data_IF_641607277191
#
_entry.id   IF_641607277191
#
_cell.length_a   1.000
_cell.length_b   1.000
_cell.length_c   1.000
_cell.angle_alpha   90.00
_cell.angle_beta   90.00
_cell.angle_gamma   90.00
#
_symmetry.space_group_name_H-M   'P 1'
#
loop_
_entity.id
_entity.type
_entity.pdbx_description
1 polymer ?
#
# COMPACT_ATOMS: atom_id res chain seq x y z
N UNK A 1 -12.70 -24.16 -5.51
CA UNK A 1 -13.15 -22.84 -5.90
C UNK A 1 -12.87 -21.41 -5.02
N UNK A 2 -11.66 -20.52 -4.26
CA UNK A 2 -11.75 -19.26 -3.89
C UNK A 2 -10.40 -19.25 -4.12
N UNK A 3 -9.80 -19.02 -5.33
CA UNK A 3 -8.82 -17.75 -5.71
C UNK A 3 -9.54 -16.74 -5.11
N UNK A 4 -8.78 -16.60 -4.06
CA UNK A 4 -8.83 -15.25 -3.21
C UNK A 4 -8.11 -14.13 -4.01
N UNK A 5 -8.98 -13.25 -4.54
CA UNK A 5 -7.91 -12.60 -5.54
C UNK A 5 -7.51 -11.51 -3.91
N UNK A 6 -6.17 -11.48 -4.30
CA UNK A 6 -5.27 -10.97 -3.51
C UNK A 6 -5.61 -9.86 -3.73
N UNK A 7 -5.99 -9.11 -2.17
CA UNK A 7 -6.39 -7.51 -2.30
C UNK A 7 -5.47 -6.58 -2.96
N UNK A 8 -4.30 -7.11 -3.00
CA UNK A 8 -3.23 -6.31 -3.58
C UNK A 8 -3.67 -6.20 -5.42
N UNK A 9 -3.67 -7.23 -5.94
CA UNK A 9 -4.14 -8.18 -7.23
C UNK A 9 -5.08 -7.03 -7.86
N UNK A 10 -6.24 -6.70 -6.45
CA UNK A 10 -7.59 -6.21 -6.84
C UNK A 10 -7.15 -4.15 -6.81
N UNK A 11 -6.51 -3.99 -6.28
CA UNK A 11 -5.95 -2.58 -6.08
C UNK A 11 -5.65 -2.54 -7.63
N UNK A 12 -4.44 -3.48 -8.36
CA UNK A 12 -3.61 -3.06 -9.77
C UNK A 12 -4.40 -3.29 -10.73
N UNK A 13 -5.67 -4.00 -10.51
CA UNK A 13 -6.32 -3.97 -11.47
C UNK A 13 -7.56 -3.11 -11.44
N UNK A 14 -7.83 -2.17 -10.92
CA UNK A 14 -8.54 -0.90 -10.44
C UNK A 14 -7.54 0.02 -10.85
N UNK A 15 -6.48 0.27 -10.78
CA UNK A 15 -5.76 0.94 -11.55
C UNK A 15 -5.19 0.74 -12.69
N UNK A 16 -5.17 -0.14 -13.11
CA UNK A 16 -4.79 -0.47 -14.41
C UNK A 16 -6.37 -0.01 -15.36
N UNK A 17 -7.35 0.03 -14.79
CA UNK A 17 -8.67 0.52 -15.40
C UNK A 17 -9.18 1.65 -15.18
N UNK A 18 -8.53 1.99 -14.16
CA UNK A 18 -8.72 4.27 -14.01
C UNK A 18 -7.67 4.68 -15.16
N UNK A 19 -6.49 3.76 -15.60
CA UNK A 19 -5.52 4.48 -16.36
C UNK A 19 -6.00 4.41 -18.13
N UNK A 20 -6.61 3.17 -18.40
CA UNK A 20 -7.19 2.51 -19.55
C UNK A 20 -8.47 3.52 -19.98
N UNK A 21 -9.17 3.78 -18.43
CA UNK A 21 -10.03 4.79 -18.94
C UNK A 21 -9.98 6.17 -18.99
N UNK A 22 -8.89 6.98 -18.60
CA UNK A 22 -8.43 7.97 -18.80
C UNK A 22 -7.75 8.26 -20.04
N UNK A 23 -6.97 7.20 -20.73
CA UNK A 23 -6.29 6.93 -21.95
C UNK A 23 -7.90 7.05 -22.92
N UNK A 24 -9.11 6.49 -22.84
CA UNK A 24 -10.14 6.22 -23.19
C UNK A 24 -10.75 7.52 -23.96
N UNK A 25 -10.83 8.34 -22.67
CA UNK A 25 -11.65 9.83 -22.56
C UNK A 25 -10.24 10.33 -23.43
N UNK A 26 -9.17 10.51 -23.03
CA UNK A 26 -8.30 11.33 -24.12
C UNK A 26 -8.43 10.90 -25.67
N UNK A 27 -8.10 10.09 -25.70
CA UNK A 27 -8.66 9.89 -27.24
C UNK A 27 -9.71 10.00 -27.66
N UNK A 28 -11.19 10.33 -27.21
CA UNK A 28 -12.23 10.43 -27.32
C UNK A 28 -12.23 12.22 -27.39
N UNK A 29 -11.79 12.96 -26.62
CA UNK A 29 -11.29 14.07 -26.53
C UNK A 29 -10.76 14.73 -28.05
N UNK A 30 -9.80 14.09 -28.23
CA UNK A 30 -8.83 14.40 -29.28
C UNK A 30 -10.09 14.38 -30.82
N UNK A 31 -10.41 13.37 -30.66
CA UNK A 31 -11.65 12.81 -31.71
C UNK A 31 -12.43 14.15 -31.69
N UNK A 32 -13.10 14.49 -30.96
CA UNK A 32 -13.88 15.10 -30.74
C UNK A 32 -13.80 16.64 -31.01
N UNK A 33 -12.43 17.21 -30.92
CA UNK A 33 -11.83 18.46 -31.70
C UNK A 33 -11.41 18.48 -33.00
N UNK A 34 -11.37 17.03 -33.81
CA UNK A 34 -11.47 16.59 -34.92
C UNK A 34 -12.40 17.09 -35.83
N UNK A 35 -13.41 16.53 -34.93
CA UNK A 35 -15.08 17.02 -35.74
C UNK A 35 -15.24 17.99 -35.81
N UNK A 36 -14.95 18.77 -34.67
CA UNK A 36 -14.99 20.10 -34.73
C UNK A 36 -14.39 20.96 -35.53
N UNK A 37 -13.00 20.47 -35.50
CA UNK A 37 -12.22 21.50 -36.86
C UNK A 37 -12.77 21.20 -38.07
N UNK A 38 -12.84 19.94 -38.79
CA UNK A 38 -13.98 19.62 -39.91
C UNK A 38 -15.21 19.96 -39.93
N UNK A 39 -15.75 20.32 -38.86
CA UNK A 39 -16.85 20.61 -39.00
C UNK A 39 -16.83 22.07 -39.67
N UNK A 40 -16.02 22.69 -39.01
CA UNK A 40 -15.61 24.67 -38.99
C UNK A 40 -15.27 24.55 -40.68
N UNK A 41 -14.33 23.54 -41.17
CA UNK A 41 -13.93 23.53 -42.31
C UNK A 41 -15.31 23.41 -43.34
N UNK A 42 -15.87 22.42 -42.64
CA UNK A 42 -16.96 22.42 -43.52
C UNK A 42 -18.37 23.60 -43.70
N UNK A 43 -18.59 24.41 -42.42
CA UNK A 43 -18.96 25.49 -42.67
C UNK A 43 -18.23 26.75 -43.51
N UNK A 44 -17.32 26.84 -43.28
CA UNK A 44 -16.93 27.59 -44.25
C UNK A 44 -16.72 27.38 -45.56
N UNK A 45 -16.65 25.67 -46.06
CA UNK A 45 -17.07 25.46 -47.50
C UNK A 45 -18.75 26.44 -47.84
N UNK A 46 -19.73 25.60 -46.73
CA UNK A 46 -20.66 26.05 -46.94
C UNK A 46 -21.27 27.94 -46.96
N UNK A 47 -20.40 28.42 -46.38
CA UNK A 47 -20.58 29.65 -46.48
C UNK A 47 -20.21 30.24 -47.84
N UNK A 48 -18.77 29.90 -48.46
CA UNK A 48 -18.36 30.32 -49.44
C UNK A 48 -19.70 29.72 -50.63
N UNK A 49 -20.10 28.60 -50.89
CA UNK A 49 -20.99 27.85 -51.51
C UNK A 49 -21.88 29.39 -51.47
N UNK A 50 -22.60 29.54 -50.82
CA UNK A 50 -23.57 30.61 -50.89
C UNK A 50 -23.79 31.85 -50.89
N UNK A 51 -22.27 32.38 -50.50
CA UNK A 51 -21.77 34.04 -51.22
C UNK A 51 -21.91 33.70 -52.61
N UNK A 52 -21.23 32.50 -53.62
CA UNK A 52 -21.50 32.13 -54.95
C UNK A 52 -22.64 32.07 -55.34
N UNK A 53 -23.77 31.77 -54.86
CA UNK A 53 -24.95 32.03 -55.26
C UNK A 53 -25.92 33.34 -55.46
N UNK A 54 -25.17 34.26 -53.92
CA UNK A 54 -25.91 35.92 -53.88
C UNK A 54 -25.16 36.11 -54.94
N UNK A 55 -23.70 36.17 -55.18
CA UNK A 55 -23.44 36.38 -56.58
C UNK A 55 -24.12 36.69 -57.95
N UNK A 56 -24.22 35.20 -57.96
CA UNK A 56 -25.16 34.79 -59.19
C UNK A 56 -26.96 34.96 -59.16
N UNK A 57 -27.25 35.24 -57.83
CA UNK A 57 -28.35 35.92 -58.09
C UNK A 57 -28.13 37.17 -58.33
N UNK A 58 -27.44 38.25 -57.52
CA UNK A 58 -27.46 39.67 -57.94
C UNK A 58 -27.17 40.04 -59.43
N UNK A 59 -26.29 38.83 -60.18
CA UNK A 59 -25.84 39.22 -61.80
C UNK A 59 -27.19 38.68 -62.02
N UNK A 60 -27.92 37.99 -61.88
CA UNK A 60 -29.24 37.45 -62.79
C UNK A 60 -30.14 38.86 -62.54
N UNK A 61 -30.55 39.57 -61.31
CA UNK A 61 -31.11 40.14 -60.65
C UNK A 61 -31.06 41.94 -61.59
N UNK A 62 -29.47 41.85 -61.34
CA UNK A 62 -28.73 43.31 -62.63
C UNK A 62 -29.13 42.92 -64.22
N UNK A 63 -29.17 41.71 -64.62
CA UNK A 63 -29.60 41.58 -65.88
C UNK A 63 -30.64 41.84 -65.93
N UNK A 64 -31.89 41.32 -65.20
CA UNK A 64 -33.16 41.58 -65.08
C UNK A 64 -33.99 43.09 -65.08
N UNK A 65 -32.81 43.91 -64.60
CA UNK A 65 -33.42 45.29 -64.72
C UNK A 65 -32.73 46.03 -65.70
N UNK A 66 -31.54 45.69 -66.41
CA UNK A 66 -30.43 46.42 -66.88
C UNK A 66 -31.45 46.02 -68.76
N UNK A 67 -31.79 44.81 -68.83
CA UNK A 67 -32.94 43.95 -69.76
C UNK A 67 -34.12 44.86 -70.24
N UNK A 68 -35.06 45.03 -68.91
CA UNK A 68 -35.83 46.48 -68.57
C UNK A 68 -35.97 47.40 -69.09
N UNK A 69 -34.70 48.11 -68.77
CA UNK A 69 -34.20 49.80 -69.45
C UNK A 69 -33.89 49.67 -70.40
N UNK A 70 -33.16 48.79 -71.19
CA UNK A 70 -32.88 48.36 -72.55
C UNK A 70 -34.18 48.30 -73.53
N UNK A 71 -35.15 47.36 -72.83
CA UNK A 71 -35.98 47.77 -73.87
C UNK A 71 -36.99 48.60 -73.96
N UNK A 72 -36.64 49.71 -72.92
CA UNK A 72 -37.50 51.04 -73.28
C UNK A 72 -36.81 51.81 -73.97
N UNK A 73 -35.38 51.80 -74.35
CA UNK A 73 -34.19 52.75 -74.94
C UNK A 73 -33.76 51.94 -76.40
N UNK A 74 -33.16 52.90 -77.57
CA UNK A 74 -33.18 52.91 -78.78
C UNK A 74 -31.95 51.69 -78.95
N UNK A 75 -31.79 51.13 -80.00
CA UNK A 75 -31.61 49.68 -79.55
C UNK A 75 -29.81 49.07 -79.24
N UNK A 76 -28.90 50.74 -79.89
CA UNK A 76 -27.67 50.55 -79.95
C UNK A 76 -26.71 50.36 -79.15
N UNK A 77 -27.18 50.89 -77.73
CA UNK A 77 -26.28 51.26 -76.64
C UNK A 77 -26.44 50.09 -75.61
N UNK A 78 -27.75 48.66 -75.84
CA UNK A 78 -28.31 48.33 -74.80
C UNK A 78 -27.11 46.92 -74.78
N UNK A 79 -26.45 46.45 -75.86
CA UNK A 79 -25.63 45.03 -75.60
C UNK A 79 -24.01 45.26 -75.33
N UNK A 80 -23.66 46.81 -74.95
CA UNK A 80 -22.55 47.18 -74.09
C UNK A 80 -22.48 47.54 -73.19
N UNK A 81 -23.36 47.78 -72.53
CA UNK A 81 -24.14 47.46 -71.04
C UNK A 81 -24.36 45.89 -70.03
N UNK A 82 -24.71 45.17 -71.23
CA UNK A 82 -24.79 43.91 -70.82
C UNK A 82 -23.33 43.61 -70.59
N UNK A 83 -22.74 43.30 -71.93
CA UNK A 83 -20.67 43.11 -71.92
C UNK A 83 -20.43 43.89 -70.06
N UNK A 84 -20.55 44.88 -70.39
CA UNK A 84 -19.75 45.73 -69.16
C UNK A 84 -20.05 45.05 -67.44
N UNK A 85 -21.50 44.73 -67.74
CA UNK A 85 -22.01 44.46 -66.51
C UNK A 85 -21.60 42.85 -66.45
N UNK A 86 -21.87 41.49 -67.11
CA UNK A 86 -20.74 40.83 -67.19
C UNK A 86 -19.33 40.84 -66.41
N UNK A 87 -18.39 41.15 -67.37
CA UNK A 87 -17.29 41.54 -67.37
C UNK A 87 -17.15 41.27 -65.39
N UNK A 88 -18.08 42.60 -65.25
CA UNK A 88 -17.27 42.89 -63.80
C UNK A 88 -18.13 42.07 -62.65
N UNK A 89 -18.95 41.09 -62.97
CA UNK A 89 -19.38 40.19 -62.50
C UNK A 89 -18.52 39.08 -62.18
N UNK A 90 -17.64 38.52 -63.77
CA UNK A 90 -16.78 37.31 -63.88
C UNK A 90 -15.88 37.96 -62.92
N UNK A 91 -15.30 38.99 -63.20
CA UNK A 91 -13.89 39.51 -62.22
C UNK A 91 -14.21 39.70 -60.80
N UNK A 92 -15.50 39.66 -60.36
CA UNK A 92 -15.81 39.57 -58.54
C UNK A 92 -16.02 38.09 -58.68
N UNK A 93 -16.71 37.14 -59.41
CA UNK A 93 -17.11 36.34 -59.09
C UNK A 93 -15.35 35.14 -59.37
N UNK A 94 -14.27 35.64 -60.02
CA UNK A 94 -13.09 35.03 -60.32
C UNK A 94 -12.41 35.57 -59.46
N UNK A 95 -12.04 36.97 -58.42
CA UNK A 95 -11.72 37.39 -57.89
C UNK A 95 -12.03 36.70 -55.87
N UNK A 96 -13.40 36.53 -55.80
CA UNK A 96 -13.91 35.87 -54.62
C UNK A 96 -13.74 34.20 -54.74
N UNK A 97 -13.69 33.53 -55.92
CA UNK A 97 -13.49 32.32 -56.10
C UNK A 97 -12.28 32.04 -55.26
N UNK A 98 -11.07 32.38 -55.91
CA UNK A 98 -9.68 32.38 -55.76
C UNK A 98 -9.57 32.80 -54.77
N UNK A 99 -9.88 33.94 -53.61
CA UNK A 99 -9.52 33.96 -52.38
C UNK A 99 -10.45 33.02 -51.55
N UNK A 100 -11.84 32.73 -51.55
CA UNK A 100 -12.42 31.39 -50.78
C UNK A 100 -11.17 30.07 -51.07
N UNK A 101 -10.63 29.60 -52.27
CA UNK A 101 -10.23 28.99 -52.57
C UNK A 101 -8.73 28.73 -52.29
N UNK A 102 -7.90 30.08 -52.45
CA UNK A 102 -6.75 29.90 -51.10
C UNK A 102 -6.98 29.73 -49.36
N UNK A 103 -7.57 30.65 -49.70
CA UNK A 103 -8.23 30.50 -47.58
C UNK A 103 -8.35 28.60 -47.50
N UNK A 104 -9.57 27.98 -48.37
CA UNK A 104 -10.10 26.66 -47.99
C UNK A 104 -8.64 25.89 -47.95
N UNK A 105 -7.72 25.88 -48.70
CA UNK A 105 -6.61 25.34 -48.92
C UNK A 105 -5.72 25.20 -48.07
N UNK A 106 -5.78 26.59 -47.52
CA UNK A 106 -4.61 27.01 -46.48
C UNK A 106 -5.40 26.35 -44.84
N UNK A 107 -6.38 26.31 -44.99
CA UNK A 107 -7.38 25.93 -43.46
C UNK A 107 -7.51 24.16 -43.42
N UNK A 108 -7.57 24.04 -44.53
CA UNK A 108 -7.54 22.38 -44.64
C UNK A 108 -6.19 21.94 -44.52
N UNK A 109 -4.99 22.76 -45.00
CA UNK A 109 -3.40 22.29 -45.16
C UNK A 109 -2.83 22.15 -43.08
N UNK A 110 -3.83 23.12 -42.65
CA UNK A 110 -3.54 23.57 -41.22
C UNK A 110 -4.40 22.24 -40.21
N UNK A 111 -5.78 21.89 -40.51
CA UNK A 111 -6.36 21.21 -40.16
C UNK A 111 -5.81 20.00 -40.13
N UNK A 112 -5.44 19.46 -40.89
CA UNK A 112 -4.82 17.84 -41.77
C UNK A 112 -3.59 17.83 -41.02
N UNK A 113 -2.55 18.82 -40.80
CA UNK A 113 -0.90 18.70 -40.22
C UNK A 113 -1.92 18.75 -38.89
N UNK A 114 -2.47 19.19 -37.98
CA UNK A 114 -2.87 19.42 -36.81
C UNK A 114 -3.09 17.46 -36.16
N UNK A 115 -4.56 17.31 -37.56
CA UNK A 115 -4.71 15.95 -37.57
C UNK A 115 -3.77 15.25 -37.19
N UNK A 116 -2.81 14.96 -38.43
CA UNK A 116 -1.76 13.82 -38.60
C UNK A 116 -0.78 14.13 -37.52
N UNK A 117 -0.26 15.36 -36.67
CA UNK A 117 0.32 15.42 -35.44
C UNK A 117 -0.53 14.48 -34.28
N UNK A 118 -2.08 15.43 -34.14
CA UNK A 118 -2.47 14.70 -32.95
C UNK A 118 -2.77 12.98 -32.68
N UNK A 119 -2.46 12.14 -33.98
CA UNK A 119 -2.51 10.72 -34.33
C UNK A 119 -1.40 10.08 -33.91
N UNK A 120 -0.47 10.62 -34.00
CA UNK A 120 0.77 10.00 -33.83
C UNK A 120 1.11 10.31 -32.68
N UNK A 121 0.75 11.89 -31.79
CA UNK A 121 1.16 11.95 -30.06
C UNK A 121 -0.16 10.91 -29.90
N UNK A 122 -1.00 10.16 -30.19
CA UNK A 122 -1.95 10.07 -29.52
C UNK A 122 -1.98 8.24 -29.47
N UNK A 123 -1.62 8.05 -30.84
CA UNK A 123 -0.80 6.43 -30.97
C UNK A 123 0.65 6.80 -29.97
N UNK A 124 1.28 7.10 -29.98
CA UNK A 124 2.69 7.34 -28.80
C UNK A 124 2.25 7.28 -27.72
N UNK A 125 1.53 8.09 -26.97
CA UNK A 125 0.61 8.09 -25.87
C UNK A 125 0.09 6.48 -25.05
N UNK A 126 -0.67 5.70 -26.65
CA UNK A 126 -1.21 4.79 -26.54
C UNK A 126 0.10 3.26 -26.33
N UNK A 127 1.11 3.53 -26.71
CA UNK A 127 2.40 2.44 -26.51
C UNK A 127 3.14 3.30 -25.68
N UNK A 128 3.07 4.00 -25.15
CA UNK A 128 3.81 4.36 -23.83
C UNK A 128 2.80 3.50 -22.37
N UNK A 129 1.37 3.87 -22.96
CA UNK A 129 0.36 3.51 -21.76
C UNK A 129 1.05 1.93 -21.49
N UNK A 130 0.74 1.40 -22.79
CA UNK A 130 0.60 -0.40 -22.52
C UNK A 130 1.72 -0.48 -22.33
N UNK A 131 2.99 -0.09 -22.53
CA UNK A 131 4.42 -0.53 -22.34
C UNK A 131 4.33 -0.25 -20.61
N UNK A 132 3.84 0.97 -19.81
CA UNK A 132 4.08 1.37 -18.66
C UNK A 132 2.54 -0.27 -17.72
N UNK A 133 1.51 -0.49 -18.73
CA UNK A 133 0.80 -1.36 -17.82
C UNK A 133 1.70 -2.78 -17.85
N UNK A 134 1.92 -3.14 -18.59
CA UNK A 134 2.75 -4.34 -18.75
C UNK A 134 3.97 -4.16 -18.06
N UNK A 135 5.01 -3.41 -17.62
CA UNK A 135 5.86 -3.16 -16.48
C UNK A 135 5.40 -3.43 -15.51
N UNK A 136 4.13 -2.57 -14.89
CA UNK A 136 3.39 -2.36 -13.59
C UNK A 136 2.72 -3.98 -13.54
N UNK A 137 2.28 -4.79 -14.34
CA UNK A 137 1.83 -6.14 -14.50
C UNK A 137 2.97 -7.35 -14.01
N UNK A 138 4.41 -7.08 -14.58
CA UNK A 138 5.86 -7.81 -14.23
C UNK A 138 5.72 -7.34 -12.18
N UNK A 139 5.66 -6.12 -11.94
CA UNK A 139 5.72 -5.97 -10.60
C UNK A 139 4.64 -5.96 -9.75
N UNK A 140 3.31 -6.43 -10.42
CA UNK A 140 1.91 -7.35 -9.80
C UNK A 140 2.43 -8.25 -9.04
N UNK A 141 2.70 -9.60 -10.79
CA UNK A 141 2.96 -10.89 -10.63
C UNK A 141 4.41 -10.81 -9.47
N UNK A 142 5.08 -10.30 -9.64
CA UNK A 142 6.35 -10.46 -8.38
C UNK A 142 5.92 -10.27 -7.17
N UNK A 143 4.97 -9.25 -6.86
CA UNK A 143 4.29 -9.04 -5.69
C UNK A 143 3.25 -9.88 -4.51
N UNK A 144 2.64 -10.25 -5.65
CA UNK A 144 1.65 -11.53 -5.63
C UNK A 144 2.58 -12.56 -5.13
N UNK A 145 3.57 -12.86 -5.87
CA UNK A 145 4.34 -14.13 -5.82
C UNK A 145 5.02 -13.95 -4.19
N UNK A 146 5.53 -12.70 -3.97
CA UNK A 146 6.12 -12.61 -2.30
C UNK A 146 5.19 -12.79 -1.49
N UNK A 147 4.22 -12.22 -1.78
CA UNK A 147 2.71 -11.93 -0.43
C UNK A 147 2.38 -13.89 -0.35
N UNK A 148 2.38 -14.14 -1.71
CA UNK A 148 1.97 -15.71 -1.41
C UNK A 148 2.91 -16.81 -0.94
N UNK A 149 4.08 -16.42 -1.19
CA UNK A 149 5.25 -17.09 -0.57
C UNK A 149 5.23 -16.77 1.03
N UNK A 150 5.63 -15.77 1.63
CA UNK A 150 4.95 -14.67 2.79
C UNK A 150 4.45 -15.93 3.38
N UNK A 151 3.06 -15.90 2.72
CA UNK A 151 1.78 -16.66 3.35
C UNK A 151 1.58 -18.45 3.56
N UNK A 152 2.65 -18.33 2.60
CA UNK A 152 2.65 -20.03 2.99
C UNK A 152 3.71 -20.54 3.94
N UNK A 153 4.76 -19.72 4.02
CA UNK A 153 5.72 -20.11 5.06
C UNK A 153 5.45 -19.31 6.39
N UNK A 154 4.63 -17.99 6.55
CA UNK A 154 3.21 -18.52 7.37
C UNK A 154 2.65 -19.37 8.07
N UNK A 155 2.17 -20.16 7.58
CA UNK A 155 0.93 -21.25 7.18
C UNK A 155 1.78 -22.71 7.83
N UNK A 156 2.86 -22.23 7.28
CA UNK A 156 3.62 -23.64 7.69
C UNK A 156 4.60 -23.46 9.04
N UNK A 157 4.65 -22.08 9.64
CA UNK A 157 5.10 -22.10 11.01
C UNK A 157 4.17 -21.86 12.00
N UNK A 158 2.85 -21.67 11.26
CA UNK A 158 1.67 -21.49 12.07
C UNK A 158 1.30 -23.29 13.07
N UNK A 159 1.54 -24.11 11.43
CA UNK A 159 1.39 -25.59 11.42
C UNK A 159 2.14 -25.80 12.29
N UNK A 160 3.48 -25.69 12.44
CA UNK A 160 4.91 -26.87 12.87
C UNK A 160 4.51 -25.97 14.15
N UNK A 161 3.96 -24.91 14.93
CA UNK A 161 3.46 -24.22 15.96
C UNK A 161 2.65 -24.77 16.89
N UNK A 162 1.35 -25.38 16.03
CA UNK A 162 0.22 -26.50 16.87
C UNK A 162 0.76 -27.95 17.12
N UNK A 163 1.59 -28.28 15.96
CA UNK A 163 2.51 -29.60 15.99
C UNK A 163 2.73 -30.01 17.09
N UNK A 164 3.45 -28.44 17.63
CA UNK A 164 4.43 -28.67 19.03
C UNK A 164 3.35 -28.14 20.36
N UNK A 165 2.78 -27.30 19.97
CA UNK A 165 1.50 -27.68 21.47
C UNK A 165 0.99 -29.03 21.59
N UNK A 166 0.88 -29.62 20.78
CA UNK A 166 -0.10 -30.97 20.50
C UNK A 166 1.55 -32.03 20.94
N UNK A 167 2.60 -31.39 20.73
CA UNK A 167 3.25 -32.52 21.48
C UNK A 167 3.83 -32.52 23.24
N UNK A 168 3.59 -31.11 23.32
CA UNK A 168 3.89 -30.47 24.40
C UNK A 168 2.60 -31.61 25.51
N UNK A 169 1.21 -31.03 24.58
CA UNK A 169 0.25 -31.63 25.72
C UNK A 169 0.43 -32.64 26.00
N UNK A 170 0.52 -33.90 24.77
CA UNK A 170 0.62 -35.46 24.60
C UNK A 170 2.43 -35.55 26.12
N UNK A 171 3.00 -35.14 26.25
CA UNK A 171 4.08 -34.58 27.04
C UNK A 171 3.34 -34.62 28.48
N UNK A 172 2.89 -33.69 28.51
CA UNK A 172 2.11 -33.49 29.85
C UNK A 172 1.13 -34.47 30.60
N UNK A 173 0.67 -34.70 29.70
CA UNK A 173 -0.43 -35.48 30.08
C UNK A 173 0.40 -37.28 30.06
N UNK A 174 1.84 -37.37 29.75
CA UNK A 174 2.41 -38.54 30.22
C UNK A 174 2.69 -38.33 31.42
N UNK A 175 3.58 -37.41 31.84
CA UNK A 175 4.06 -37.02 32.97
C UNK A 175 3.28 -36.63 33.89
N UNK A 176 1.88 -36.32 34.02
CA UNK A 176 1.15 -36.12 34.63
C UNK A 176 0.54 -38.13 35.51
N UNK A 177 0.43 -38.83 34.46
CA UNK A 177 -0.07 -40.08 34.08
C UNK A 177 1.04 -41.01 35.33
N UNK A 178 2.32 -40.27 34.77
CA UNK A 178 3.52 -40.69 35.71
C UNK A 178 3.37 -40.30 37.44
N UNK A 179 3.36 -39.22 37.35
CA UNK A 179 2.84 -38.33 38.69
C UNK A 179 1.85 -39.15 39.50
N UNK A 180 0.94 -39.30 38.75
CA UNK A 180 -0.24 -40.31 39.61
C UNK A 180 0.25 -41.62 39.78
N UNK A 181 0.78 -42.56 39.28
CA UNK A 181 1.29 -43.48 39.52
C UNK A 181 2.15 -43.92 40.68
N UNK A 182 3.08 -42.29 40.67
CA UNK A 182 4.03 -42.22 41.61
C UNK A 182 3.69 -41.80 43.12
N UNK A 183 2.41 -41.15 43.35
CA UNK A 183 1.62 -40.78 44.61
C UNK A 183 0.76 -41.87 44.63
N UNK A 184 0.18 -43.06 44.20
CA UNK A 184 -0.40 -44.18 44.49
C UNK A 184 0.70 -45.30 44.37
N UNK A 185 1.96 -45.28 44.49
CA UNK A 185 3.10 -46.18 44.34
C UNK A 185 3.32 -45.78 46.01
N UNK A 186 3.69 -44.39 46.27
CA UNK A 186 3.68 -43.56 47.32
C UNK A 186 3.05 -43.70 48.78
N UNK A 187 1.75 -43.82 48.51
CA UNK A 187 0.68 -44.17 49.20
C UNK A 187 0.15 -45.47 49.48
N UNK A 188 0.93 -46.71 48.36
CA UNK A 188 1.49 -47.99 49.16
C UNK A 188 2.39 -48.13 50.59
N UNK A 189 3.19 -47.57 49.59
CA UNK A 189 4.47 -47.14 50.72
C UNK A 189 4.40 -46.62 51.96
N UNK A 190 3.61 -45.96 52.41
CA UNK A 190 3.21 -44.95 53.59
C UNK A 190 2.25 -46.00 53.93
N UNK A 191 1.43 -46.88 53.34
CA UNK A 191 0.56 -48.10 54.18
C UNK A 191 1.71 -48.75 54.67
N UNK A 192 2.81 -49.18 53.83
CA UNK A 192 3.64 -50.59 53.91
C UNK A 192 4.63 -49.50 55.10
N UNK A 193 5.23 -48.58 55.48
CA UNK A 193 5.40 -48.23 56.85
C UNK A 193 4.95 -47.71 57.93
N UNK A 194 3.39 -47.53 57.58
CA UNK A 194 2.41 -47.22 58.70
C UNK A 194 1.87 -48.88 59.32
N UNK A 195 2.08 -50.09 58.44
CA UNK A 195 2.13 -51.16 58.64
C UNK A 195 3.13 -51.83 59.59
N UNK A 196 4.60 -51.55 58.96
CA UNK A 196 5.79 -51.87 59.78
C UNK A 196 5.97 -50.98 61.57
N UNK A 197 5.37 -49.66 61.24
CA UNK A 197 5.35 -48.99 62.24
C UNK A 197 4.74 -49.39 63.32
N UNK A 198 3.03 -50.36 63.39
CA UNK A 198 2.41 -50.79 63.90
C UNK A 198 2.86 -52.05 64.51
N UNK A 199 3.40 -52.78 63.74
CA UNK A 199 4.20 -54.57 64.00
C UNK A 199 5.45 -53.98 65.07
N UNK A 200 6.06 -52.64 64.96
CA UNK A 200 7.44 -52.39 65.45
C UNK A 200 6.74 -51.42 66.61
N UNK A 201 5.32 -50.86 66.84
CA UNK A 201 4.93 -50.63 67.89
C UNK A 201 3.92 -51.11 68.57
N UNK A 202 3.64 -52.30 68.07
CA UNK A 202 3.11 -53.80 68.82
C UNK A 202 4.24 -53.94 69.50
N UNK A 203 5.82 -54.06 69.31
CA UNK A 203 7.11 -54.57 69.48
C UNK A 203 7.74 -53.91 70.24
N UNK A 204 7.54 -52.82 70.01
CA UNK A 204 8.41 -51.57 71.17
C UNK A 204 7.23 -51.48 72.35
N UNK A 205 5.92 -51.65 72.37
CA UNK A 205 4.52 -51.73 73.83
C UNK A 205 5.54 -52.55 74.06
N UNK A 206 5.96 -53.97 74.10
CA UNK A 206 5.83 -55.11 75.11
C UNK A 206 7.24 -54.71 75.06
N UNK A 207 8.12 -53.70 75.25
CA UNK A 207 9.76 -53.39 75.92
C UNK A 207 9.63 -52.26 76.22
N UNK A 208 8.79 -51.17 77.24
CA UNK A 208 9.24 -50.25 78.29
C UNK A 208 9.20 -48.61 76.97
N UNK A 209 9.38 -47.65 77.95
CA UNK A 209 8.73 -46.62 78.13
C UNK A 209 9.40 -45.46 77.62
N UNK A 210 8.13 -44.90 77.45
CA UNK A 210 8.39 -42.65 77.26
C UNK A 210 9.23 -42.11 77.58
N UNK A 211 10.30 -41.75 76.69
CA UNK A 211 11.38 -40.53 76.61
C UNK A 211 11.86 -40.03 74.91
N UNK A 212 11.37 -38.99 74.43
CA UNK A 212 10.67 -37.48 75.07
C UNK A 212 12.34 -36.49 75.01
N UNK A 213 12.10 -35.49 73.74
CA UNK A 213 12.97 -34.79 73.21
C UNK A 213 12.96 -34.65 72.10
N UNK A 214 11.86 -33.55 70.92
CA UNK A 214 12.36 -32.48 70.71
C UNK A 214 13.91 -31.94 70.25
N UNK A 215 13.92 -31.55 68.97
CA UNK A 215 14.05 -30.30 68.57
C UNK A 215 15.63 -30.00 67.90
N UNK A 216 16.01 -29.25 67.32
CA UNK A 216 15.31 -28.36 65.87
C UNK A 216 16.14 -27.73 64.46
N UNK A 217 16.03 -27.83 63.63
CA UNK A 217 16.68 -27.15 62.50
C UNK A 217 18.18 -26.31 62.86
N UNK A 218 18.81 -26.26 61.56
CA UNK A 218 19.84 -25.65 61.10
C UNK A 218 19.45 -24.60 60.43
N UNK A 219 19.14 -23.41 60.66
CA UNK A 219 19.67 -22.03 60.15
C UNK A 219 20.65 -21.73 59.12
N UNK A 220 21.12 -21.71 57.92
CA UNK A 220 22.21 -21.16 57.61
C UNK A 220 22.38 -19.79 57.78
N UNK A 221 22.82 -19.64 58.11
CA UNK A 221 23.92 -18.16 58.08
C UNK A 221 24.25 -17.62 57.33
N UNK A 222 23.95 -16.67 56.20
CA UNK A 222 24.64 -16.21 55.21
C UNK A 222 25.49 -14.66 55.83
N UNK A 223 26.77 -14.97 55.57
CA UNK A 223 27.47 -13.33 55.97
C UNK A 223 27.48 -11.94 55.34
N UNK A 224 26.91 -11.67 56.26
CA UNK A 224 26.77 -9.71 56.40
C UNK A 224 27.75 -8.88 55.85
N UNK A 225 28.67 -9.57 55.09
CA UNK A 225 29.71 -8.93 54.22
C UNK A 225 29.52 -8.42 52.93
N UNK A 226 28.79 -9.60 52.22
CA UNK A 226 28.79 -9.86 51.00
C UNK A 226 27.02 -9.44 50.65
N UNK A 227 26.79 -8.70 51.36
CA UNK A 227 25.26 -8.24 50.84
C UNK A 227 24.82 -6.52 50.69
N UNK A 228 24.36 -6.52 50.04
CA UNK A 228 24.14 -4.69 49.09
C UNK A 228 23.47 -4.30 50.58
N UNK A 229 23.18 -4.26 51.79
CA UNK A 229 23.12 -3.64 52.65
C UNK A 229 24.69 -2.51 52.96
N UNK A 230 25.87 -2.89 53.29
CA UNK A 230 26.89 -2.78 52.88
C UNK A 230 27.41 -1.49 52.06
N UNK A 231 26.68 -1.41 50.41
CA UNK A 231 26.40 -0.22 50.13
C UNK A 231 25.70 1.28 50.53
N UNK A 232 26.69 2.40 51.08
CA UNK A 232 25.92 3.38 50.80
C UNK A 232 25.16 4.07 50.01
N UNK A 233 23.62 4.24 50.57
CA UNK A 233 22.74 4.70 49.37
C UNK A 233 21.71 3.78 49.24
N UNK A 234 21.96 2.49 49.58
CA UNK A 234 21.28 1.04 48.81
C UNK A 234 20.13 0.99 50.02
N UNK A 235 19.30 1.74 50.17
CA UNK A 235 17.69 1.17 51.08
C UNK A 235 17.27 0.11 51.03
N UNK A 236 16.27 -0.26 51.68
CA UNK A 236 15.42 -1.55 52.05
C UNK A 236 14.80 -1.38 50.87
N UNK A 237 14.14 -0.49 50.40
CA UNK A 237 13.35 -0.52 48.72
C UNK A 237 13.79 -1.20 47.53
N UNK A 238 15.08 0.14 47.49
CA UNK A 238 16.06 -0.58 46.15
C UNK A 238 16.99 -1.92 46.65
N UNK A 239 16.81 -2.33 47.38
CA UNK A 239 17.45 -4.16 47.86
C UNK A 239 16.28 -4.97 47.01
N UNK A 240 14.83 -4.63 47.39
CA UNK A 240 14.37 -5.64 47.24
C UNK A 240 13.63 -5.10 45.51
N UNK A 241 13.85 -4.01 44.73
CA UNK A 241 13.99 -3.66 43.36
C UNK A 241 15.02 -4.65 42.79
N UNK A 242 16.43 -4.16 42.92
CA UNK A 242 17.48 -5.05 42.50
C UNK A 242 17.27 -6.38 43.06
N UNK A 243 16.78 -7.09 43.96
CA UNK A 243 16.18 -8.53 44.43
C UNK A 243 15.30 -9.07 43.08
N UNK A 244 14.44 -8.65 42.70
CA UNK A 244 13.63 -8.52 41.46
C UNK A 244 14.23 -8.64 40.13
N UNK A 245 15.37 -8.15 39.80
CA UNK A 245 16.07 -8.17 38.90
C UNK A 245 17.46 -9.31 38.88
N UNK A 246 17.43 -9.87 39.80
CA UNK A 246 18.09 -11.19 40.46
C UNK A 246 19.78 -10.40 41.04
N UNK A 247 19.71 -9.25 41.17
CA UNK A 247 20.94 -8.27 41.84
C UNK A 247 20.72 -8.56 43.37
N UNK A 248 21.39 -9.72 44.08
CA UNK A 248 21.12 -9.94 45.51
C UNK A 248 22.38 -9.87 46.07
N UNK A 249 23.68 -10.07 45.42
CA UNK A 249 24.63 -9.40 46.19
C UNK A 249 25.93 -8.81 45.29
N UNK A 250 26.56 -8.01 46.39
CA UNK A 250 27.60 -7.22 46.02
C UNK A 250 28.48 -7.12 44.99
N UNK A 251 28.41 -8.95 44.03
CA UNK A 251 29.25 -9.83 43.33
C UNK A 251 27.95 -9.38 42.07
N UNK A 252 26.72 -9.53 41.91
CA UNK A 252 25.92 -9.27 41.15
C UNK A 252 25.81 -7.79 40.36
N UNK A 253 25.58 -6.94 41.64
CA UNK A 253 25.95 -5.52 41.17
C UNK A 253 26.91 -5.03 40.37
N UNK A 254 28.29 -5.64 40.91
CA UNK A 254 29.28 -5.09 39.82
C UNK A 254 29.02 -5.54 38.47
N UNK A 255 28.62 -7.43 38.47
CA UNK A 255 28.54 -8.05 37.12
C UNK A 255 27.21 -7.25 36.33
N UNK A 256 26.24 -6.87 36.74
CA UNK A 256 24.96 -6.03 36.06
C UNK A 256 25.68 -4.85 35.47
N UNK A 257 26.54 -4.02 36.30
CA UNK A 257 26.93 -3.01 35.61
C UNK A 257 26.16 -2.04 35.18
N UNK A 258 26.60 -0.78 35.32
CA UNK A 258 26.31 0.89 35.88
C UNK A 258 24.80 0.77 35.28
N UNK A 259 24.18 0.60 34.10
CA UNK A 259 23.06 0.26 33.07
C UNK A 259 22.37 -0.36 33.61
N UNK A 260 22.39 -1.51 33.84
CA UNK A 260 21.46 -2.59 34.44
C UNK A 260 20.80 -2.21 35.91
N UNK A 261 22.20 -1.95 36.52
CA UNK A 261 21.30 -1.23 38.24
C UNK A 261 21.20 -0.06 38.18
N UNK A 262 20.90 0.62 37.05
CA UNK A 262 20.01 2.16 37.13
C UNK A 262 18.65 1.84 36.15
N UNK A 263 18.88 1.06 35.67
CA UNK A 263 17.46 0.28 35.27
C UNK A 263 16.39 -0.22 35.67
N UNK A 264 17.31 -1.05 37.10
CA UNK A 264 16.30 -2.00 37.93
C UNK A 264 16.19 -1.20 39.20
N UNK A 265 16.45 0.05 39.46
CA UNK A 265 16.62 0.70 40.44
C UNK A 265 15.80 1.57 40.49
N UNK A 266 15.44 1.74 38.78
CA UNK A 266 14.70 3.71 38.65
C UNK A 266 15.77 4.86 38.96
N UNK A 267 17.15 4.94 38.74
CA UNK A 267 17.95 5.73 39.33
C UNK A 267 19.24 5.90 38.22
N UNK A 268 19.72 7.25 38.35
CA UNK A 268 20.59 7.57 37.39
C UNK A 268 21.66 6.51 37.28
N UNK A 269 22.55 6.76 35.83
CA UNK A 269 23.19 5.77 35.80
C UNK A 269 25.08 6.48 36.48
N UNK A 270 24.55 7.22 36.92
CA UNK A 270 25.98 8.23 37.51
C UNK A 270 25.99 7.62 39.15
N UNK A 271 24.63 7.34 39.42
CA UNK A 271 24.17 7.18 40.98
C UNK A 271 24.15 5.38 41.18
N UNK A 272 23.78 4.73 40.39
CA UNK A 272 24.61 3.36 40.25
C UNK A 272 25.90 2.99 40.03
N UNK A 273 26.82 4.06 38.97
CA UNK A 273 28.05 4.02 38.90
C UNK A 273 28.89 4.54 40.41
N UNK A 274 28.31 5.19 41.29
CA UNK A 274 29.39 5.17 42.46
C UNK A 274 28.44 4.58 43.49
N UNK A 275 27.50 3.49 43.33
CA UNK A 275 27.36 2.45 43.76
C UNK A 275 28.14 0.84 43.73
N UNK A 276 28.31 1.30 42.31
CA UNK A 276 28.94 0.06 42.01
C UNK A 276 31.00 0.44 42.48
N UNK A 277 31.81 1.49 42.30
CA UNK A 277 32.53 1.73 42.65
C UNK A 277 33.27 1.88 43.97
N UNK A 278 32.08 1.85 44.93
CA UNK A 278 31.96 1.52 46.48
C UNK A 278 31.87 -0.09 46.79
N UNK A 279 31.09 -0.73 45.66
CA UNK A 279 31.28 -2.31 45.72
C UNK A 279 32.48 -2.50 45.29
N UNK A 280 33.59 -2.30 45.01
CA UNK A 280 34.67 -2.50 44.65
C UNK A 280 35.64 -2.12 45.12
N UNK A 281 35.51 -1.10 46.31
CA UNK A 281 36.33 -0.50 47.43
C UNK A 281 36.64 -1.51 48.53
#
# INVERSE_FOLDING_TARGET
MSQSESPIRAMFDAQRTAVKQSQQLFKHGMATQRNVDTMALTGLKGQASLQRQQLALAQAATHGYVSATAAMLPSDDAPEAHRTIDETFDQLQSTHTEFYDALEREVERDVESANELSEEFVDALDEQTDQLLEMTRSVEDQAVQNVDEFSGQLREQLERTQELQDQLEDRLEDQTGDVETLLERQAEQIEQFQQQLEEQAEAVTREIPVQGTDEPHTKIETDAEHTLEAVEGIDADVREQLSEAGITTIQDLTRAGAENVAEAADISESQAEEWIEQAEA
#
